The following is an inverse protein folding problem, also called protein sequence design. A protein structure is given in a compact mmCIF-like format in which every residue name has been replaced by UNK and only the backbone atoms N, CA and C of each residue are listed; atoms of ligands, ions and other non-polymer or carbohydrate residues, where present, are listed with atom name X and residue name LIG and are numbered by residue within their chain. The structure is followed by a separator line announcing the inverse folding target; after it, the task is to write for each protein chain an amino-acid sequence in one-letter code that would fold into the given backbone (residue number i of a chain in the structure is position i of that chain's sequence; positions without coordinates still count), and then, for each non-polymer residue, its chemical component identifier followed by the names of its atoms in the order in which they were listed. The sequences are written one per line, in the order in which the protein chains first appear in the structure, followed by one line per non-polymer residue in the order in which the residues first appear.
data_IF_706161394807
#
_entry.id   IF_706161394807
#
_cell.length_a   1.000
_cell.length_b   1.000
_cell.length_c   1.000
_cell.angle_alpha   90.00
_cell.angle_beta   90.00
_cell.angle_gamma   90.00
#
_symmetry.space_group_name_H-M   'P 1'
#
loop_
_entity.id
_entity.type
_entity.pdbx_description
1 polymer ?
#
# COMPACT_ATOMS: atom_id res chain seq x y z
N UNK A 1 -0.97 -7.25 2.71
CA UNK A 1 -0.28 -5.86 2.54
C UNK A 1 1.20 -5.71 2.66
N UNK A 2 1.75 -4.75 1.65
CA UNK A 2 3.29 -4.46 2.12
C UNK A 2 3.73 -2.97 2.16
N UNK A 3 4.27 -3.49 3.12
CA UNK A 3 4.55 -1.71 4.02
C UNK A 3 5.73 -0.98 2.66
N UNK A 4 5.37 0.00 2.60
CA UNK A 4 5.61 1.57 1.13
C UNK A 4 7.02 1.69 2.07
N UNK A 5 7.69 1.53 3.18
CA UNK A 5 8.87 2.21 3.71
C UNK A 5 9.81 1.11 3.57
N UNK A 6 9.56 -0.31 4.46
CA UNK A 6 10.72 -1.30 4.82
C UNK A 6 10.36 -2.36 4.10
N UNK A 7 9.33 -2.62 3.03
CA UNK A 7 8.43 -4.00 1.80
C UNK A 7 8.30 -5.04 2.90
N UNK A 8 8.10 -5.34 4.22
CA UNK A 8 7.53 -6.10 5.18
C UNK A 8 6.16 -6.46 4.85
N UNK A 9 6.13 -8.00 4.28
CA UNK A 9 4.62 -8.54 4.10
C UNK A 9 3.94 -9.05 5.07
N UNK A 10 2.48 -8.61 5.23
CA UNK A 10 1.66 -9.12 6.35
C UNK A 10 0.59 -9.03 6.09
N UNK A 11 -0.29 -9.56 6.89
CA UNK A 11 -1.69 -9.65 6.49
C UNK A 11 -2.58 -8.48 7.08
N UNK A 12 -3.05 -7.27 6.77
CA UNK A 12 -3.81 -6.23 7.42
C UNK A 12 -4.97 -6.94 8.05
N UNK A 13 -5.85 -7.91 7.69
CA UNK A 13 -6.73 -8.64 8.07
C UNK A 13 -6.61 -9.31 9.73
N UNK A 14 -5.37 -9.75 9.94
CA UNK A 14 -5.19 -9.96 11.12
C UNK A 14 -4.28 -8.93 12.36
N UNK A 15 -4.49 -7.81 11.76
CA UNK A 15 -4.15 -7.04 12.83
C UNK A 15 -4.78 -6.21 13.76
N UNK A 16 -4.97 -6.48 14.77
CA UNK A 16 -5.87 -5.50 15.96
C UNK A 16 -5.72 -4.02 15.72
N UNK A 17 -6.86 -3.18 15.77
CA UNK A 17 -6.83 -2.41 15.73
C UNK A 17 -6.37 -1.91 14.46
N UNK A 18 -5.85 -2.65 13.17
CA UNK A 18 -5.17 -1.82 11.87
C UNK A 18 -3.85 -1.17 12.41
N UNK A 19 -3.21 -1.83 13.80
CA UNK A 19 -1.81 -1.64 14.05
C UNK A 19 -1.47 -0.27 14.67
N UNK A 20 -2.70 0.30 15.22
CA UNK A 20 -3.23 1.31 15.77
C UNK A 20 -2.92 0.96 17.17
N UNK A 21 -2.17 2.01 17.98
CA UNK A 21 -1.95 1.41 19.83
C UNK A 21 -2.68 2.75 20.43
N UNK A 22 -3.17 3.97 20.00
CA UNK A 22 -3.82 4.93 20.67
C UNK A 22 -4.03 5.88 20.38
N UNK A 23 -4.65 6.19 19.16
CA UNK A 23 -5.16 7.27 18.37
C UNK A 23 -6.63 7.00 18.16
N UNK A 24 -6.94 7.70 19.18
CA UNK A 24 -8.88 7.35 19.28
C UNK A 24 -9.67 7.86 17.89
N UNK A 25 -9.11 8.02 16.96
CA UNK A 25 -9.65 8.29 15.80
C UNK A 25 -9.90 6.66 14.88
N UNK A 26 -10.51 5.50 15.35
CA UNK A 26 -11.21 4.43 15.19
C UNK A 26 -11.85 4.27 14.33
N UNK A 27 -12.69 5.12 13.71
CA UNK A 27 -13.83 5.10 13.05
C UNK A 27 -13.61 5.68 11.81
N UNK A 28 -12.55 7.02 11.77
CA UNK A 28 -12.40 7.18 10.78
C UNK A 28 -10.89 7.51 10.09
N UNK A 29 -9.82 6.57 10.45
CA UNK A 29 -8.48 6.55 9.90
C UNK A 29 -8.29 5.29 9.04
N UNK A 30 -8.08 5.21 7.93
CA UNK A 30 -8.22 4.65 6.77
C UNK A 30 -6.32 4.01 6.74
N UNK A 31 -5.69 4.49 8.06
CA UNK A 31 -4.32 3.87 7.79
C UNK A 31 -4.04 2.72 8.24
N UNK A 32 -3.40 1.70 7.87
CA UNK A 32 -2.59 0.63 8.71
C UNK A 32 -1.15 0.08 8.53
N UNK A 33 -0.98 0.09 9.81
CA UNK A 33 0.25 -0.12 10.78
C UNK A 33 0.85 -0.69 10.87
N UNK A 34 2.59 -0.63 9.98
CA UNK A 34 3.21 -2.12 9.76
C UNK A 34 3.96 -2.46 10.83
N UNK A 35 3.39 -3.70 11.73
CA UNK A 35 4.34 -4.50 12.68
C UNK A 35 5.38 -4.21 12.84
N UNK A 36 6.08 -4.17 12.28
CA UNK A 36 7.49 -4.23 11.65
C UNK A 36 8.47 -3.13 11.73
N UNK A 37 8.15 -1.87 11.52
CA UNK A 37 8.35 -0.40 11.84
C UNK A 37 8.00 0.73 11.97
N UNK A 38 6.23 0.20 12.26
CA UNK A 38 5.42 1.68 12.59
C UNK A 38 4.35 2.34 11.79
N UNK A 39 5.20 2.45 10.03
CA UNK A 39 4.59 3.13 9.22
C UNK A 39 3.49 3.01 8.94
N UNK A 40 2.79 4.15 8.80
CA UNK A 40 0.83 3.84 8.31
C UNK A 40 0.57 3.88 6.83
N UNK A 41 0.14 2.73 6.66
CA UNK A 41 0.21 2.45 5.14
C UNK A 41 -1.36 2.75 4.83
N UNK A 42 -1.35 3.02 3.82
CA UNK A 42 -3.15 3.99 3.18
C UNK A 42 -3.66 2.35 1.88
N UNK A 43 -4.43 1.67 2.50
CA UNK A 43 -4.78 0.26 1.33
C UNK A 43 -5.44 1.13 0.12
N UNK A 44 -5.60 2.25 -0.28
CA UNK A 44 -5.74 2.93 -1.21
C UNK A 44 -4.68 3.61 -2.33
N UNK A 45 -3.70 3.66 -1.85
CA UNK A 45 -2.31 3.61 -2.44
C UNK A 45 -1.59 2.73 -2.98
N UNK A 46 -1.69 1.38 -2.05
CA UNK A 46 -1.36 0.08 -3.08
C UNK A 46 -1.53 -0.16 -4.34
N UNK A 47 -3.16 0.34 -4.60
CA UNK A 47 -3.47 0.46 -6.05
C UNK A 47 -2.45 1.20 -7.27
N UNK A 48 -1.80 0.99 -8.36
CA UNK A 48 -1.25 1.70 -9.42
C UNK A 48 -2.10 2.52 -10.51
N UNK A 49 -1.66 3.36 -9.87
CA UNK A 49 -2.90 4.30 -10.72
C UNK A 49 -3.14 4.21 -11.97
N UNK A 50 -4.72 4.05 -12.78
CA UNK A 50 -4.91 4.03 -13.91
C UNK A 50 -3.61 4.05 -15.12
N UNK A 51 -3.28 5.53 -15.04
CA UNK A 51 -2.53 6.16 -16.01
C UNK A 51 -0.80 5.59 -16.14
N UNK A 52 -0.38 5.35 -14.67
CA UNK A 52 0.65 4.28 -14.75
C UNK A 52 0.66 3.44 -15.57
N UNK A 53 -0.43 2.24 -15.57
CA UNK A 53 -0.48 0.99 -15.98
C UNK A 53 -0.26 1.74 -17.69
N UNK A 54 -1.23 2.37 -17.96
CA UNK A 54 -1.01 2.90 -19.18
C UNK A 54 0.10 3.22 -20.11
N UNK A 55 0.55 3.98 -19.03
CA UNK A 55 2.30 4.23 -19.51
C UNK A 55 3.27 3.32 -19.54
N UNK A 56 3.28 2.70 -19.34
CA UNK A 56 3.74 0.89 -18.69
C UNK A 56 3.48 0.33 -19.85
N UNK A 57 2.32 0.28 -20.09
CA UNK A 57 1.70 -0.62 -21.41
C UNK A 57 2.28 -0.06 -22.35
N UNK A 58 2.10 1.23 -22.61
CA UNK A 58 3.00 2.06 -23.84
C UNK A 58 4.32 1.67 -24.14
N UNK A 59 5.54 1.66 -22.87
CA UNK A 59 6.50 1.39 -23.18
C UNK A 59 6.96 0.33 -23.33
N UNK A 60 6.17 -0.97 -22.85
CA UNK A 60 6.29 -2.25 -22.95
C UNK A 60 6.40 -2.40 -24.55
N UNK A 61 5.00 -2.03 -25.20
CA UNK A 61 4.74 -2.13 -26.62
C UNK A 61 5.78 -1.52 -27.42
N UNK A 62 6.25 -0.34 -27.27
CA UNK A 62 7.66 0.01 -27.84
C UNK A 62 9.16 -1.04 -27.47
N UNK A 63 8.80 -1.76 -26.77
CA UNK A 63 10.10 -2.68 -26.53
C UNK A 63 9.97 -3.68 -27.29
N UNK A 64 8.72 -4.00 -28.44
CA UNK A 64 8.53 -5.21 -28.70
C UNK A 64 8.99 -5.20 -30.20
N UNK A 65 9.49 -3.47 -30.42
CA UNK A 65 9.29 -3.10 -32.15
C UNK A 65 10.55 -2.81 -32.73
N UNK A 66 11.74 -3.19 -31.52
CA UNK A 66 13.12 -3.03 -31.96
C UNK A 66 13.47 -4.52 -31.17
#
# INVERSE_FOLDING_TARGET
MKCRMCGFEFDENELENRGCISCGKHSNCNQVHCPNCGFGNHPELDDEFEFIVKLKDRLKRRKSTN
#
